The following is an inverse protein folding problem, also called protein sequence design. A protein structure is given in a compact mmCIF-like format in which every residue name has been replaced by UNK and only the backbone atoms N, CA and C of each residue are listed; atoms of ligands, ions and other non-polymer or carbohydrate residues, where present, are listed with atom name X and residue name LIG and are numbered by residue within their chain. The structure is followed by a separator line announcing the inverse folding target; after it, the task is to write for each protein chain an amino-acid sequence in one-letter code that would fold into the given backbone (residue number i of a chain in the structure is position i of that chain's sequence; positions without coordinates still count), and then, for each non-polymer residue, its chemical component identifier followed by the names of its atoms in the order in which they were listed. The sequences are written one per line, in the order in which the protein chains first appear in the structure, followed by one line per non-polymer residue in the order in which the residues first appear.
data_IF_073825731166
#
_entry.id   IF_073825731166
#
_cell.length_a   1.000
_cell.length_b   1.000
_cell.length_c   1.000
_cell.angle_alpha   90.00
_cell.angle_beta   90.00
_cell.angle_gamma   90.00
#
_symmetry.space_group_name_H-M   'P 1'
#
loop_
_entity.id
_entity.type
_entity.pdbx_description
1 polymer ?
#
# COMPACT_ATOMS: atom_id res chain seq x y z
N UNK A 1 -5.89 -8.02 -8.34
CA UNK A 1 -6.48 -9.32 -7.97
C UNK A 1 -5.82 -9.68 -6.53
N UNK A 2 -7.05 -10.23 -5.79
CA UNK A 2 -7.37 -10.88 -4.63
C UNK A 2 -6.73 -12.06 -4.46
N UNK A 3 -6.47 -12.48 -3.58
CA UNK A 3 -5.78 -13.49 -3.14
C UNK A 3 -6.46 -14.11 -1.60
N UNK A 4 -7.58 -14.92 -1.53
CA UNK A 4 -7.90 -15.60 -0.19
C UNK A 4 -6.89 -16.66 0.60
N UNK A 5 -6.40 -16.00 1.62
CA UNK A 5 -5.26 -17.40 2.20
C UNK A 5 -6.85 -17.64 2.94
N UNK A 6 -6.32 -19.11 2.93
CA UNK A 6 -7.36 -20.15 3.84
C UNK A 6 -7.08 -20.06 5.62
N UNK A 7 -8.09 -20.06 6.10
CA UNK A 7 -8.16 -20.24 7.98
C UNK A 7 -7.79 -21.83 7.72
N UNK A 8 -6.91 -22.31 9.13
CA UNK A 8 -7.11 -23.47 9.91
C UNK A 8 -8.15 -24.01 9.69
N UNK A 9 -8.75 -25.18 8.92
CA UNK A 9 -9.27 -26.54 9.22
C UNK A 9 -8.77 -26.95 10.60
N UNK A 10 -8.62 -26.69 11.92
CA UNK A 10 -8.77 -27.17 13.02
C UNK A 10 -9.32 -26.85 14.35
N UNK A 11 -10.72 -26.80 14.46
CA UNK A 11 -11.23 -27.56 15.79
C UNK A 11 -12.41 -28.08 15.19
N UNK A 12 -12.69 -29.18 14.95
CA UNK A 12 -13.84 -29.65 15.76
C UNK A 12 -13.17 -31.69 14.89
N UNK A 13 -12.40 -32.31 15.59
CA UNK A 13 -12.91 -33.55 16.00
C UNK A 13 -12.43 -34.26 16.62
N UNK A 14 -13.67 -34.95 17.68
CA UNK A 14 -13.36 -35.92 18.98
C UNK A 14 -12.08 -36.64 18.98
N UNK A 15 -11.54 -37.26 19.95
CA UNK A 15 -10.84 -38.17 19.91
C UNK A 15 -11.26 -39.28 19.87
N UNK A 16 -10.97 -40.21 18.90
CA UNK A 16 -10.83 -41.59 19.33
C UNK A 16 -9.33 -42.45 18.78
N UNK A 17 -9.03 -43.02 19.90
CA UNK A 17 -7.64 -43.75 19.48
C UNK A 17 -7.90 -45.24 18.63
N UNK A 18 -7.32 -45.07 17.54
CA UNK A 18 -6.42 -46.48 17.41
C UNK A 18 -5.17 -46.34 16.65
N UNK A 19 -4.09 -47.26 16.96
CA UNK A 19 -2.46 -47.93 16.09
C UNK A 19 -2.96 -48.30 15.00
N UNK A 20 -1.81 -47.68 13.98
CA UNK A 20 -1.38 -48.32 12.56
C UNK A 20 -1.37 -49.38 12.23
N UNK A 21 -1.41 -50.08 10.80
CA UNK A 21 -1.30 -50.82 10.06
C UNK A 21 -0.77 -50.76 8.84
N UNK A 22 0.46 -51.00 8.25
CA UNK A 22 0.62 -50.61 7.01
C UNK A 22 0.70 -52.21 6.33
N UNK A 23 -0.23 -52.18 5.27
CA UNK A 23 0.58 -52.58 3.94
C UNK A 23 0.66 -51.98 2.58
N UNK A 24 1.50 -51.58 1.71
CA UNK A 24 1.77 -52.36 0.69
C UNK A 24 1.21 -51.50 -1.07
N UNK A 25 2.16 -51.55 -1.92
CA UNK A 25 2.70 -50.95 -3.29
C UNK A 25 2.26 -51.45 -4.60
N UNK A 26 1.54 -50.59 -5.11
CA UNK A 26 1.00 -51.11 -6.78
C UNK A 26 1.55 -49.61 -7.75
N UNK A 27 2.12 -50.19 -8.84
CA UNK A 27 3.10 -49.43 -9.74
C UNK A 27 2.24 -48.50 -10.77
N UNK A 28 2.58 -47.78 -11.88
CA UNK A 28 2.23 -46.78 -12.23
C UNK A 28 0.90 -47.08 -13.32
N UNK A 29 -0.41 -46.10 -13.81
CA UNK A 29 -0.63 -46.62 -15.02
C UNK A 29 -0.35 -44.92 -15.79
N UNK A 30 0.04 -45.21 -17.12
CA UNK A 30 0.37 -44.57 -17.80
C UNK A 30 -0.93 -44.08 -18.37
N UNK A 31 -1.09 -42.72 -19.35
CA UNK A 31 -2.34 -42.22 -20.24
C UNK A 31 -1.48 -41.92 -20.91
N UNK A 32 -2.19 -41.81 -22.31
CA UNK A 32 -1.73 -41.68 -23.70
C UNK A 32 -2.08 -39.82 -23.63
N UNK A 33 -1.33 -39.02 -24.42
CA UNK A 33 -1.87 -38.09 -25.38
C UNK A 33 -2.50 -38.13 -26.49
N UNK A 34 -3.57 -37.67 -26.40
CA UNK A 34 -4.75 -37.46 -28.09
C UNK A 34 -4.82 -36.17 -28.06
N UNK A 35 -3.98 -36.07 -29.61
CA UNK A 35 -3.87 -34.89 -30.33
C UNK A 35 -5.34 -34.76 -30.31
N UNK A 36 -5.94 -33.39 -31.05
CA UNK A 36 -7.00 -33.15 -31.61
C UNK A 36 -6.56 -31.72 -32.01
N UNK A 37 -6.84 -31.77 -33.60
CA UNK A 37 -6.44 -30.67 -34.30
C UNK A 37 -7.97 -29.79 -33.98
N UNK A 38 -7.66 -28.63 -33.91
CA UNK A 38 -8.55 -27.18 -34.60
C UNK A 38 -9.39 -27.65 -35.32
N UNK A 39 -10.89 -26.88 -35.32
CA UNK A 39 -11.04 -25.53 -36.32
C UNK A 39 -11.52 -24.77 -35.46
N UNK A 40 -11.28 -23.31 -36.52
CA UNK A 40 -11.37 -21.67 -35.93
C UNK A 40 -13.36 -21.62 -36.15
N UNK A 41 -14.09 -20.88 -35.23
CA UNK A 41 -14.57 -19.67 -35.26
C UNK A 41 -15.17 -18.96 -34.72
N UNK A 42 -14.99 -17.54 -34.63
CA UNK A 42 -16.28 -16.62 -33.69
C UNK A 42 -15.83 -16.50 -32.41
N UNK A 43 -15.45 -15.07 -31.66
CA UNK A 43 -15.04 -14.34 -30.59
C UNK A 43 -16.58 -13.85 -30.10
N UNK A 44 -16.51 -14.33 -28.74
CA UNK A 44 -17.76 -13.29 -28.47
C UNK A 44 -17.32 -12.01 -27.70
N UNK A 45 -17.76 -11.07 -28.06
CA UNK A 45 -17.41 -9.99 -27.78
C UNK A 45 -17.91 -10.01 -26.05
N UNK A 46 -16.60 -9.36 -25.13
CA UNK A 46 -17.04 -9.50 -23.69
C UNK A 46 -17.52 -7.66 -23.47
N UNK A 47 -18.54 -7.64 -22.98
CA UNK A 47 -19.41 -6.42 -22.78
C UNK A 47 -18.45 -4.98 -21.81
N UNK A 48 -17.59 -4.26 -22.63
CA UNK A 48 -17.28 -3.29 -21.67
C UNK A 48 -18.60 -2.03 -21.01
N UNK A 49 -18.70 -2.94 -19.76
CA UNK A 49 -19.58 -1.98 -18.41
C UNK A 49 -18.96 -0.76 -18.53
N UNK A 50 -19.67 0.45 -19.06
CA UNK A 50 -19.14 1.67 -18.54
C UNK A 50 -19.86 2.05 -17.33
N UNK A 51 -19.23 2.21 -16.27
CA UNK A 51 -20.17 2.31 -14.73
C UNK A 51 -20.50 4.03 -15.01
N UNK A 52 -21.92 3.96 -14.97
CA UNK A 52 -22.05 5.53 -14.88
C UNK A 52 -21.95 5.49 -12.74
N UNK A 53 -21.29 6.32 -12.76
CA UNK A 53 -21.61 6.81 -10.84
C UNK A 53 -23.18 6.70 -10.62
N UNK A 54 -24.00 6.58 -9.53
CA UNK A 54 -24.76 7.08 -9.08
C UNK A 54 -23.84 8.20 -7.48
N UNK A 55 -24.53 9.44 -7.44
CA UNK A 55 -24.22 10.35 -6.98
C UNK A 55 -25.03 9.97 -5.87
N UNK A 56 -24.78 9.85 -4.66
CA UNK A 56 -25.12 10.22 -2.91
C UNK A 56 -25.67 8.93 -2.23
N UNK A 57 -25.00 8.96 -1.32
CA UNK A 57 -25.43 8.35 -0.15
C UNK A 57 -24.50 8.67 1.34
N UNK A 58 -24.60 9.47 1.74
CA UNK A 58 -23.82 9.80 3.55
C UNK A 58 -23.50 8.95 3.87
N UNK A 59 -21.57 9.16 3.97
CA UNK A 59 -21.23 8.03 4.98
C UNK A 59 -20.12 8.83 6.07
N UNK A 60 -20.07 8.10 6.96
CA UNK A 60 -19.38 9.02 8.29
C UNK A 60 -18.01 8.84 7.70
N UNK A 61 -17.19 10.06 7.94
CA UNK A 61 -16.12 10.22 8.03
C UNK A 61 -15.12 10.17 6.46
N UNK A 62 -15.95 11.13 5.74
CA UNK A 62 -15.24 11.31 4.59
C UNK A 62 -13.60 12.25 5.40
N UNK A 63 -12.27 12.38 4.42
CA UNK A 63 -11.55 12.96 4.55
C UNK A 63 -12.42 14.31 3.81
N UNK A 64 -12.07 15.72 4.81
CA UNK A 64 -12.81 16.83 4.36
C UNK A 64 -11.55 17.53 3.57
N UNK A 65 -12.77 18.02 2.62
CA UNK A 65 -11.39 19.19 1.83
C UNK A 65 -10.81 19.77 2.58
N UNK A 66 -11.11 20.61 3.48
CA UNK A 66 -10.55 21.19 4.55
C UNK A 66 -9.26 20.50 5.26
N UNK A 67 -9.38 19.66 5.20
CA UNK A 67 -7.54 18.70 6.15
C UNK A 67 -7.20 18.60 4.88
N UNK A 68 -7.56 17.98 3.64
CA UNK A 68 -6.30 18.13 2.36
C UNK A 68 -5.64 19.80 2.59
N UNK A 69 -6.39 20.66 1.87
CA UNK A 69 -6.38 21.91 2.07
C UNK A 69 -5.17 22.68 3.41
N UNK A 70 -5.51 22.41 4.86
CA UNK A 70 -4.82 22.79 5.67
C UNK A 70 -2.95 21.69 5.20
N UNK A 71 -3.08 20.29 4.89
CA UNK A 71 -2.19 19.35 4.42
C UNK A 71 -1.49 20.28 3.84
N UNK A 72 -1.81 20.54 2.32
CA UNK A 72 -1.09 20.99 1.26
C UNK A 72 -0.77 22.48 1.57
N UNK A 73 -1.05 23.23 2.18
CA UNK A 73 -0.94 24.62 3.49
C UNK A 73 0.58 24.17 3.66
N UNK A 74 0.75 22.98 4.60
CA UNK A 74 2.00 22.97 4.88
C UNK A 74 3.14 22.60 4.19
N UNK A 75 2.88 21.65 2.97
CA UNK A 75 3.56 21.45 1.85
C UNK A 75 4.12 22.74 1.10
N UNK A 76 2.76 23.77 1.28
CA UNK A 76 3.37 24.69 0.38
C UNK A 76 4.31 25.90 1.35
N UNK A 77 4.23 25.75 2.76
CA UNK A 77 4.78 26.62 3.12
C UNK A 77 6.47 26.28 3.24
N UNK A 78 6.95 25.30 2.87
CA UNK A 78 8.58 24.64 2.25
C UNK A 78 9.03 26.11 1.32
N UNK A 79 7.78 26.69 0.52
CA UNK A 79 8.46 27.77 -0.28
C UNK A 79 8.66 28.67 0.28
N UNK A 80 9.59 29.82 0.06
CA UNK A 80 9.45 30.89 -0.07
C UNK A 80 8.10 31.54 -0.83
N UNK A 81 7.96 32.85 0.04
CA UNK A 81 6.57 33.67 0.01
C UNK A 81 5.78 34.15 -1.50
N UNK A 82 7.07 34.55 -2.29
CA UNK A 82 6.76 34.70 -3.27
C UNK A 82 5.89 33.34 -4.57
N UNK A 83 6.62 32.26 -4.23
CA UNK A 83 6.94 31.24 -5.23
C UNK A 83 5.32 30.77 -4.14
N UNK A 84 5.18 30.52 -3.21
CA UNK A 84 3.99 30.25 -2.67
C UNK A 84 2.62 30.51 -3.19
N UNK A 85 2.71 31.99 -2.66
CA UNK A 85 1.39 32.43 -3.91
C UNK A 85 1.68 32.12 -4.94
N UNK A 86 2.39 32.56 -6.24
CA UNK A 86 2.19 31.79 -7.44
C UNK A 86 1.24 30.54 -7.77
N UNK A 87 1.96 29.74 -6.75
CA UNK A 87 1.65 28.06 -6.82
C UNK A 87 0.09 28.14 -6.59
N UNK A 88 0.10 29.02 -5.65
CA UNK A 88 -1.65 29.27 -4.91
C UNK A 88 -2.74 29.74 -5.60
N UNK A 89 -2.34 30.27 -6.73
CA UNK A 89 -2.77 31.18 -7.76
C UNK A 89 -2.84 30.31 -9.07
N UNK A 90 -2.94 28.94 -8.84
CA UNK A 90 -2.69 27.96 -10.12
C UNK A 90 -4.01 27.88 -10.22
N UNK A 91 -4.71 27.30 -10.85
CA UNK A 91 -6.36 26.92 -11.09
C UNK A 91 -6.49 25.74 -11.08
N UNK A 92 -4.97 24.83 -10.91
CA UNK A 92 -5.38 23.50 -10.59
C UNK A 92 -4.38 22.97 -9.84
N UNK A 93 -4.07 23.91 -8.56
CA UNK A 93 -3.56 23.48 -7.57
C UNK A 93 -4.01 22.57 -6.57
N UNK A 94 -5.39 22.13 -6.34
CA UNK A 94 -5.48 20.89 -5.79
C UNK A 94 -5.12 19.54 -6.43
N UNK A 95 -5.01 19.76 -7.69
CA UNK A 95 -4.08 18.78 -8.91
C UNK A 95 -2.53 18.86 -8.60
N UNK A 96 -2.01 19.88 -7.83
CA UNK A 96 -0.35 19.82 -7.53
C UNK A 96 -0.24 18.13 -7.16
N UNK A 97 1.01 18.12 -8.19
CA UNK A 97 1.73 16.15 -8.32
C UNK A 97 2.74 16.94 -6.95
N UNK A 98 4.08 17.84 -7.65
CA UNK A 98 5.01 18.07 -7.22
C UNK A 98 6.06 19.23 -7.12
N UNK A 99 6.03 19.89 -6.18
CA UNK A 99 6.87 20.83 -6.48
C UNK A 99 9.21 21.16 -6.59
N UNK A 100 9.66 21.35 -7.66
CA UNK A 100 10.83 20.99 -7.88
C UNK A 100 11.60 22.49 -7.47
N UNK A 101 12.43 22.00 -6.68
CA UNK A 101 13.33 22.84 -6.17
C UNK A 101 15.38 22.41 -6.80
N UNK A 102 15.97 22.98 -7.71
CA UNK A 102 17.33 22.46 -7.76
C UNK A 102 18.31 24.22 -7.91
N UNK A 103 18.96 23.75 -6.76
CA UNK A 103 20.12 24.91 -6.93
C UNK A 103 20.60 25.50 -8.53
N UNK A 104 20.54 26.63 -8.59
CA UNK A 104 20.87 27.14 -9.68
C UNK A 104 20.11 26.76 -11.09
N UNK A 105 18.71 26.82 -10.45
CA UNK A 105 17.92 26.41 -12.25
C UNK A 105 15.94 27.12 -11.25
N UNK A 106 15.51 27.19 -12.69
CA UNK A 106 14.26 27.67 -12.08
C UNK A 106 13.24 26.59 -11.51
N UNK A 107 12.45 26.95 -10.30
CA UNK A 107 11.49 26.18 -9.73
C UNK A 107 10.60 25.60 -10.91
N UNK A 108 9.84 24.16 -10.86
CA UNK A 108 9.18 24.12 -11.21
C UNK A 108 7.47 23.45 -10.49
N UNK A 109 6.75 23.77 -10.20
CA UNK A 109 5.15 22.63 -10.22
C UNK A 109 4.69 21.92 -11.27
N UNK A 110 4.42 20.47 -11.00
CA UNK A 110 4.03 19.83 -11.83
C UNK A 110 2.64 19.62 -11.71
N UNK A 111 1.73 19.75 -12.49
CA UNK A 111 0.36 19.44 -12.88
C UNK A 111 -0.11 18.59 -13.84
N UNK A 112 -0.92 17.73 -13.77
CA UNK A 112 -1.64 17.26 -14.90
C UNK A 112 -1.41 17.53 -16.51
N UNK A 113 -1.94 19.02 -16.10
CA UNK A 113 -1.36 20.06 -17.60
C UNK A 113 -0.19 19.94 -18.00
N UNK A 114 0.60 19.95 -17.10
CA UNK A 114 2.29 19.76 -17.36
C UNK A 114 3.12 20.61 -16.21
N UNK A 115 3.91 21.00 -16.61
CA UNK A 115 4.89 22.00 -15.76
C UNK A 115 4.86 23.44 -15.98
N UNK A 116 4.68 23.90 -14.46
CA UNK A 116 4.21 25.14 -14.15
C UNK A 116 5.92 25.95 -13.66
N UNK A 117 6.42 27.10 -14.56
CA UNK A 117 7.94 27.69 -14.36
C UNK A 117 7.07 28.86 -13.20
N UNK A 118 7.33 28.14 -11.83
CA UNK A 118 7.20 29.46 -10.58
C UNK A 118 7.50 30.52 -10.87
N UNK A 119 8.79 30.67 -10.84
CA UNK A 119 9.55 31.86 -11.33
C UNK A 119 10.38 31.45 -11.86
N UNK A 120 11.16 32.58 -12.59
CA UNK A 120 11.90 33.20 -13.55
C UNK A 120 13.18 32.97 -13.10
N UNK A 121 13.57 33.47 -11.64
CA UNK A 121 14.75 33.22 -10.75
C UNK A 121 15.20 32.04 -10.54
N UNK A 122 16.49 31.57 -10.85
CA UNK A 122 16.93 30.23 -10.03
C UNK A 122 16.58 30.47 -8.48
N UNK A 123 16.79 28.97 -8.10
CA UNK A 123 16.64 28.56 -6.53
C UNK A 123 18.03 28.77 -6.16
N UNK A 124 17.70 29.59 -4.97
CA UNK A 124 19.38 29.75 -4.18
C UNK A 124 19.29 29.31 -3.09
N UNK A 125 20.76 28.71 -2.23
CA UNK A 125 21.21 28.18 -1.12
C UNK A 125 20.16 29.08 -0.15
N UNK A 126 19.61 29.97 0.48
CA UNK A 126 18.65 30.36 1.42
C UNK A 126 16.92 29.50 0.62
N UNK A 127 16.83 29.60 -0.41
CA UNK A 127 15.71 28.77 -0.74
C UNK A 127 15.53 27.13 -0.50
N UNK A 128 16.72 26.31 -0.57
CA UNK A 128 16.91 24.94 -0.19
C UNK A 128 17.37 25.28 1.43
N UNK A 129 17.44 26.17 2.47
CA UNK A 129 18.11 26.55 4.17
C UNK A 129 16.21 26.13 4.01
N UNK A 130 15.67 27.67 3.97
CA UNK A 130 14.39 27.65 3.96
C UNK A 130 13.38 26.70 4.45
N UNK A 131 13.79 25.65 3.07
CA UNK A 131 12.61 24.13 2.96
C UNK A 131 12.77 23.05 4.03
N UNK A 132 14.21 22.80 3.94
CA UNK A 132 14.67 22.02 4.87
C UNK A 132 14.70 22.52 6.61
N UNK A 133 14.83 23.94 6.64
CA UNK A 133 14.39 23.99 7.94
C UNK A 133 13.04 23.36 8.92
N UNK A 134 11.83 23.54 7.52
CA UNK A 134 10.75 23.14 8.05
C UNK A 134 10.52 21.32 8.06
N UNK A 135 11.09 20.79 7.49
CA UNK A 135 10.86 19.10 6.81
C UNK A 135 11.33 18.48 8.26
N UNK A 136 12.25 19.10 8.73
CA UNK A 136 12.76 17.91 9.89
C UNK A 136 14.05 17.44 9.25
N UNK A 137 14.66 16.02 9.69
CA UNK A 137 15.73 15.24 9.59
C UNK A 137 15.14 14.56 8.48
N UNK A 138 15.66 14.25 7.72
CA UNK A 138 16.52 13.33 6.39
C UNK A 138 16.75 12.11 6.75
N UNK A 139 16.04 10.89 6.45
CA UNK A 139 16.24 9.37 6.55
C UNK A 139 17.70 8.93 5.53
N UNK A 140 18.17 8.11 5.94
CA UNK A 140 18.81 7.54 5.80
C UNK A 140 19.48 7.19 3.64
N UNK A 141 18.22 7.28 3.82
CA UNK A 141 17.64 7.26 2.18
C UNK A 141 17.18 8.63 0.92
N UNK A 142 17.94 9.13 1.79
CA UNK A 142 17.11 10.82 1.60
C UNK A 142 16.01 11.42 1.54
N UNK A 143 15.20 10.52 2.45
CA UNK A 143 14.00 11.07 2.02
C UNK A 143 13.13 11.86 3.33
N UNK A 144 12.24 12.52 3.83
CA UNK A 144 11.53 12.90 4.62
C UNK A 144 10.44 12.91 4.41
N UNK A 145 9.63 13.26 5.42
CA UNK A 145 7.96 13.78 5.16
C UNK A 145 7.58 15.06 6.26
N UNK A 146 6.43 15.55 5.97
CA UNK A 146 5.97 16.79 7.12
C UNK A 146 5.12 15.66 7.97
N UNK A 147 5.25 16.01 9.16
CA UNK A 147 4.84 15.49 10.29
C UNK A 147 3.19 15.35 9.80
N UNK A 148 2.36 14.16 10.37
CA UNK A 148 0.88 14.13 10.19
C UNK A 148 0.40 14.54 8.49
N UNK A 149 1.11 14.36 7.59
CA UNK A 149 0.81 14.74 6.33
C UNK A 149 1.35 13.55 5.58
N UNK A 150 0.75 13.27 3.92
CA UNK A 150 1.32 12.11 3.38
C UNK A 150 2.04 12.52 2.45
N UNK A 151 2.51 14.29 2.57
CA UNK A 151 3.52 14.54 1.75
C UNK A 151 5.26 14.03 1.94
N UNK A 152 5.99 14.13 0.92
CA UNK A 152 7.11 13.48 1.00
C UNK A 152 7.97 14.30 0.02
N UNK A 153 9.48 14.86 0.75
CA UNK A 153 10.41 15.68 0.44
C UNK A 153 11.69 14.69 -0.09
N UNK A 154 12.22 14.56 -1.42
CA UNK A 154 13.35 13.69 -1.53
C UNK A 154 14.63 14.91 -1.42
N UNK A 155 15.79 14.69 -0.94
CA UNK A 155 17.11 15.67 -0.90
C UNK A 155 17.75 14.93 -1.91
N UNK A 156 18.38 15.74 -2.99
CA UNK A 156 19.44 15.48 -3.72
C UNK A 156 20.69 16.32 -3.26
N UNK A 157 21.73 15.25 -2.79
CA UNK A 157 22.63 16.09 -2.48
C UNK A 157 24.23 15.86 -3.08
N UNK A 158 25.02 16.93 -3.05
CA UNK A 158 26.35 16.64 -3.71
C UNK A 158 27.44 16.01 -2.72
N UNK A 159 28.75 15.62 -3.40
CA UNK A 159 29.60 15.05 -3.31
C UNK A 159 30.02 15.16 -1.64
N UNK A 160 29.63 15.94 -1.26
CA UNK A 160 30.01 16.64 0.44
C UNK A 160 29.08 16.69 1.03
N UNK A 161 27.89 15.85 1.00
CA UNK A 161 26.57 15.76 1.81
C UNK A 161 25.66 16.88 1.78
N UNK A 162 25.88 17.88 1.25
CA UNK A 162 25.01 19.17 1.14
C UNK A 162 24.08 19.25 0.44
N UNK A 163 22.56 19.52 0.43
CA UNK A 163 21.32 19.59 0.40
C UNK A 163 21.56 20.60 -0.86
N UNK A 164 21.41 19.93 -1.99
CA UNK A 164 21.60 20.93 -3.61
C UNK A 164 19.86 20.94 -4.33
N UNK A 165 19.26 20.28 -4.17
CA UNK A 165 17.86 20.31 -4.85
C UNK A 165 16.79 19.36 -4.01
N UNK A 166 15.61 19.88 -3.85
CA UNK A 166 14.22 18.86 -3.36
C UNK A 166 13.31 18.63 -4.42
N UNK A 167 12.80 17.67 -4.18
CA UNK A 167 11.34 17.27 -4.80
C UNK A 167 10.35 17.01 -3.82
N UNK A 168 9.21 18.07 -3.57
CA UNK A 168 8.55 17.92 -2.86
C UNK A 168 6.86 17.15 -3.60
N UNK A 169 6.94 15.79 -2.84
CA UNK A 169 5.88 15.48 -3.54
C UNK A 169 4.27 15.37 -2.83
N UNK A 170 3.23 15.68 -3.55
CA UNK A 170 2.02 15.86 -2.86
C UNK A 170 1.27 14.40 -2.29
N UNK A 171 1.56 13.69 -1.34
CA UNK A 171 0.66 12.95 -1.01
C UNK A 171 -0.72 13.01 -0.74
N UNK A 172 -1.58 12.07 -0.58
CA UNK A 172 -3.21 12.31 -0.39
C UNK A 172 -3.52 11.16 0.17
N UNK A 173 -4.68 11.48 0.59
CA UNK A 173 -5.44 10.15 1.34
C UNK A 173 -6.73 10.30 0.66
N UNK A 174 -7.28 9.25 -0.35
CA UNK A 174 -8.22 9.32 -0.35
C UNK A 174 -9.34 8.24 -0.68
N UNK A 175 -10.46 8.99 0.20
CA UNK A 175 -11.33 7.90 1.03
C UNK A 175 -12.67 7.11 -0.44
N UNK A 176 -13.02 6.44 -0.33
CA UNK A 176 -14.26 5.57 -1.02
C UNK A 176 -13.11 4.62 -2.08
N UNK A 177 -12.42 4.77 -1.96
CA UNK A 177 -11.04 4.01 -3.03
C UNK A 177 -11.37 2.21 -2.49
N UNK A 178 -11.34 1.75 -1.59
CA UNK A 178 -11.90 0.53 -1.02
C UNK A 178 -13.29 0.23 -1.21
N UNK A 179 -14.30 0.85 -1.84
CA UNK A 179 -15.83 0.71 -1.79
C UNK A 179 -16.24 -0.77 -2.08
N UNK A 180 -15.66 -1.14 -3.66
CA UNK A 180 -15.86 -2.61 -4.18
C UNK A 180 -15.65 -3.53 -3.63
N UNK A 181 -14.23 -3.38 -2.23
CA UNK A 181 -14.06 -4.33 -1.38
C UNK A 181 -14.59 -4.56 -0.71
N UNK A 182 -15.81 -3.86 0.10
CA UNK A 182 -16.20 -3.75 1.41
C UNK A 182 -16.68 -5.14 2.08
N UNK A 183 -16.96 -5.82 1.17
CA UNK A 183 -17.75 -6.98 1.20
C UNK A 183 -16.73 -8.44 1.68
N UNK A 184 -15.47 -8.07 1.11
CA UNK A 184 -14.35 -8.64 1.32
C UNK A 184 -13.29 -8.42 2.57
N UNK A 185 -13.60 -7.16 2.67
CA UNK A 185 -12.99 -6.52 3.99
C UNK A 185 -13.48 -7.35 5.31
N UNK A 186 -15.17 -7.27 5.21
CA UNK A 186 -15.96 -7.67 6.24
C UNK A 186 -16.26 -8.88 6.64
N UNK A 187 -16.08 -9.96 5.53
CA UNK A 187 -15.47 -11.03 5.86
C UNK A 187 -14.54 -11.46 6.50
N UNK A 188 -13.46 -10.94 6.78
CA UNK A 188 -12.26 -11.30 7.86
C UNK A 188 -11.17 -12.23 7.16
N UNK A 189 -11.19 -12.02 5.63
CA UNK A 189 -10.35 -12.88 4.95
C UNK A 189 -8.78 -12.68 5.13
N UNK A 190 -8.18 -12.50 4.55
CA UNK A 190 -6.85 -11.76 4.41
C UNK A 190 -6.71 -11.49 3.08
N UNK A 191 -6.39 -10.41 2.69
CA UNK A 191 -6.49 -9.84 1.45
C UNK A 191 -4.77 -9.53 0.92
N UNK A 192 -4.38 -10.03 -0.22
CA UNK A 192 -3.43 -9.53 -0.78
C UNK A 192 -3.49 -8.90 -2.26
N UNK A 193 -3.15 -7.64 -2.29
CA UNK A 193 -3.46 -6.66 -3.48
C UNK A 193 -1.98 -6.97 -3.79
N UNK A 194 -2.66 -7.37 -5.37
CA UNK A 194 -0.83 -7.69 -6.35
C UNK A 194 -1.09 -6.90 -7.55
N UNK A 195 -0.17 -5.88 -8.55
CA UNK A 195 -0.29 -5.11 -9.19
C UNK A 195 1.27 -4.29 -9.21
N UNK A 196 1.03 -3.88 -10.47
CA UNK A 196 2.29 -3.27 -10.76
C UNK A 196 2.55 -1.95 -10.30
N UNK A 197 4.10 -1.32 -10.03
CA UNK A 197 4.36 0.16 -8.95
C UNK A 197 3.08 1.65 -9.50
N UNK A 198 2.91 1.91 -8.58
CA UNK A 198 2.23 3.38 -8.77
C UNK A 198 0.74 3.42 -9.36
N UNK A 199 -0.60 1.52 -9.06
CA UNK A 199 -1.66 1.70 -9.55
C UNK A 199 -2.63 1.90 -8.19
N UNK A 200 -1.91 2.61 -7.25
CA UNK A 200 -2.57 2.63 -6.29
C UNK A 200 -2.97 1.52 -4.70
N UNK A 201 -2.30 0.79 -5.18
CA UNK A 201 -1.95 -0.53 -3.83
C UNK A 201 -2.20 0.37 -2.89
N UNK A 202 -1.07 1.38 -2.64
CA UNK A 202 -1.14 2.06 -1.10
C UNK A 202 -2.29 3.10 -0.35
N UNK A 203 -2.85 3.56 -1.85
CA UNK A 203 -4.10 3.87 -1.42
C UNK A 203 -5.57 2.86 -0.76
N UNK A 204 -5.66 1.67 -1.57
CA UNK A 204 -6.65 0.89 -0.86
C UNK A 204 -6.04 0.13 0.35
N UNK A 205 -5.10 -0.20 0.36
CA UNK A 205 -5.17 -0.39 1.62
C UNK A 205 -4.63 0.17 2.88
N UNK A 206 -4.56 1.40 2.74
CA UNK A 206 -4.51 2.29 3.74
C UNK A 206 -6.28 2.69 4.33
N UNK A 207 -7.42 2.77 2.99
CA UNK A 207 -8.36 2.87 2.94
C UNK A 207 -9.19 2.14 3.71
N UNK A 208 -8.55 0.45 3.46
CA UNK A 208 -9.10 -0.96 4.42
C UNK A 208 -8.93 -0.61 5.67
N UNK A 209 -7.43 0.24 6.00
CA UNK A 209 -7.05 0.10 7.39
C UNK A 209 -7.61 0.84 8.42
N UNK A 210 -8.35 1.62 7.39
CA UNK A 210 -9.32 2.96 7.99
C UNK A 210 -10.52 2.64 8.39
N UNK A 211 -11.15 1.81 7.58
CA UNK A 211 -12.66 0.88 7.83
C UNK A 211 -12.28 -0.28 8.27
N UNK A 212 -11.22 -0.81 8.88
CA UNK A 212 -10.95 -2.02 9.57
C UNK A 212 -10.81 -1.30 10.95
N UNK A 213 -10.29 -0.28 10.90
CA UNK A 213 -10.12 0.34 12.60
C UNK A 213 -11.42 1.14 13.04
N UNK A 214 -11.98 1.87 11.95
CA UNK A 214 -13.01 3.00 12.54
C UNK A 214 -14.14 2.29 12.63
N UNK A 215 -14.87 1.74 11.24
CA UNK A 215 -15.93 1.32 11.19
C UNK A 215 -16.40 -0.44 11.07
N UNK A 216 -15.42 -0.76 11.46
CA UNK A 216 -15.20 -2.44 11.80
C UNK A 216 -14.88 -2.61 13.38
N UNK A 217 -14.19 -1.68 13.93
CA UNK A 217 -13.53 -1.68 15.61
C UNK A 217 -13.01 -2.98 15.56
N UNK A 218 -12.16 -2.77 14.76
CA UNK A 218 -11.25 -3.82 14.44
C UNK A 218 -9.47 -3.36 15.55
N UNK A 219 -8.94 -4.00 15.38
CA UNK A 219 -7.81 -3.73 16.46
C UNK A 219 -6.49 -4.08 15.11
N UNK A 220 -6.47 -3.03 14.46
CA UNK A 220 -5.33 -2.82 13.25
C UNK A 220 -4.29 -2.56 13.63
N UNK A 221 -3.12 -3.14 13.34
CA UNK A 221 -1.67 -2.26 13.08
C UNK A 221 -1.54 -2.48 12.16
N UNK A 222 -0.79 -1.53 11.95
CA UNK A 222 0.34 -1.31 10.65
C UNK A 222 1.47 -1.71 10.80
N UNK A 223 2.10 -2.08 10.43
CA UNK A 223 3.53 -2.80 9.97
C UNK A 223 3.88 -1.79 8.68
N UNK A 224 4.58 -0.24 9.11
CA UNK A 224 4.82 0.18 8.25
C UNK A 224 6.09 0.93 7.42
N UNK A 225 7.11 0.57 6.59
CA UNK A 225 8.52 -0.20 6.04
C UNK A 225 8.83 1.45 5.53
N UNK A 226 8.04 2.14 4.49
CA UNK A 226 8.32 2.99 3.72
C UNK A 226 7.69 4.50 4.05
N UNK A 227 7.11 3.96 5.16
CA UNK A 227 6.35 5.42 6.10
C UNK A 227 4.94 6.21 5.02
N UNK A 228 4.38 5.12 3.36
CA UNK A 228 3.61 5.72 2.83
C UNK A 228 1.97 5.29 3.19
N UNK A 229 1.96 4.58 3.94
CA UNK A 229 0.17 3.88 4.91
C UNK A 229 0.23 5.10 5.54
N UNK A 230 0.97 5.53 6.76
CA UNK A 230 0.53 6.70 8.04
C UNK A 230 1.32 7.40 7.95
N UNK A 231 2.22 7.58 6.74
CA UNK A 231 3.05 9.43 6.59
C UNK A 231 4.04 8.92 7.52
N UNK A 232 4.54 10.15 7.46
CA UNK A 232 5.82 10.71 8.04
C UNK A 232 6.36 10.76 9.72
N UNK A 233 7.09 11.21 10.82
CA UNK A 233 7.35 11.83 12.07
C UNK A 233 6.33 10.42 12.72
N UNK A 234 6.60 10.58 14.27
CA UNK A 234 5.96 9.76 15.09
C UNK A 234 4.06 9.75 15.15
N UNK A 235 3.45 10.76 14.58
CA UNK A 235 2.16 11.00 14.72
C UNK A 235 1.70 10.22 13.25
N UNK A 236 1.15 9.82 13.26
CA UNK A 236 0.71 9.07 12.29
C UNK A 236 -0.76 9.74 11.12
N UNK A 237 -1.05 10.01 10.15
CA UNK A 237 -2.06 10.39 8.98
C UNK A 237 -3.34 10.31 9.77
N UNK A 238 -4.28 10.88 9.95
CA UNK A 238 -5.64 10.55 10.13
C UNK A 238 -6.01 9.61 9.15
N UNK A 239 -5.39 9.33 7.91
CA UNK A 239 -5.93 8.92 6.71
C UNK A 239 -6.48 7.08 6.89
N UNK A 240 -5.36 6.78 8.09
CA UNK A 240 -5.48 5.28 8.94
C UNK A 240 -6.46 5.27 9.80
N UNK A 241 -7.29 6.20 10.00
CA UNK A 241 -8.35 6.23 11.44
C UNK A 241 -7.78 5.97 12.50
N UNK A 242 -8.07 5.25 13.24
CA UNK A 242 -7.81 4.31 15.08
C UNK A 242 -6.88 3.68 14.37
N UNK A 243 -6.31 3.13 13.60
CA UNK A 243 -4.93 1.88 13.46
C UNK A 243 -4.03 2.69 13.66
N UNK A 244 -3.43 1.33 14.74
CA UNK A 244 -1.79 1.93 15.32
C UNK A 244 -1.36 1.61 14.07
N UNK A 245 -0.18 1.75 14.61
CA UNK A 245 1.11 2.16 13.69
C UNK A 245 2.89 1.65 14.32
N UNK A 246 3.60 0.70 13.41
CA UNK A 246 4.68 0.87 14.12
C UNK A 246 5.67 0.85 12.65
N UNK A 247 7.15 1.33 12.95
CA UNK A 247 7.50 2.05 12.12
C UNK A 247 8.88 0.81 11.49
N UNK A 248 9.62 0.67 10.58
CA UNK A 248 10.15 -0.10 10.36
C UNK A 248 11.45 0.45 10.62
N UNK A 249 12.58 -0.19 11.00
CA UNK A 249 13.85 0.82 11.28
C UNK A 249 14.77 0.77 10.09
N UNK A 250 14.55 -0.29 9.29
CA UNK A 250 14.86 -1.01 7.71
C UNK A 250 14.06 -2.44 7.32
N UNK A 251 14.28 -2.14 5.54
CA UNK A 251 13.28 -3.29 4.89
C UNK A 251 13.91 -4.38 5.89
N UNK A 252 15.13 -4.86 6.04
CA UNK A 252 15.71 -6.42 6.68
C UNK A 252 14.96 -6.33 7.99
N UNK A 253 14.81 -5.78 8.84
CA UNK A 253 13.52 -5.68 10.22
C UNK A 253 12.17 -6.38 9.91
N UNK A 254 11.64 -5.83 8.69
CA UNK A 254 10.25 -5.67 8.57
C UNK A 254 9.61 -7.26 9.33
N UNK A 255 10.10 -8.32 9.03
CA UNK A 255 9.60 -9.44 9.48
C UNK A 255 9.97 -9.93 10.97
N UNK A 256 10.71 -9.32 11.36
CA UNK A 256 10.61 -8.93 13.51
C UNK A 256 9.84 -8.19 13.79
N UNK A 257 9.18 -6.98 13.24
CA UNK A 257 8.57 -6.22 13.54
C UNK A 257 7.41 -7.01 13.12
N UNK A 258 6.76 -7.56 12.51
CA UNK A 258 5.77 -8.34 12.49
C UNK A 258 5.25 -9.21 13.35
N UNK A 259 6.33 -10.22 14.06
CA UNK A 259 6.44 -11.01 15.25
C UNK A 259 6.03 -10.28 16.27
N UNK A 260 6.71 -8.97 16.31
CA UNK A 260 6.37 -8.04 17.96
C UNK A 260 5.58 -7.61 17.89
N UNK A 261 4.78 -6.99 16.95
CA UNK A 261 3.36 -6.72 16.65
C UNK A 261 2.37 -7.94 16.86
N UNK A 262 2.85 -9.04 16.73
CA UNK A 262 2.20 -9.79 17.35
C UNK A 262 2.08 -10.51 18.60
N UNK A 263 2.67 -10.44 19.02
CA UNK A 263 3.72 -10.90 20.50
C UNK A 263 2.84 -9.83 21.41
N UNK A 264 3.44 -8.50 21.07
CA UNK A 264 2.77 -7.34 22.36
C UNK A 264 1.57 -7.07 22.26
N UNK A 265 1.10 -6.91 21.00
CA UNK A 265 -0.31 -5.75 20.35
C UNK A 265 -1.42 -6.82 20.25
N UNK A 266 -2.03 -7.87 20.09
CA UNK A 266 -2.88 -8.86 20.46
C UNK A 266 -3.67 -8.15 19.45
N UNK A 267 -3.16 -7.57 17.67
CA UNK A 267 -4.01 -7.27 16.88
C UNK A 267 -5.14 -8.33 16.45
N UNK A 268 -6.33 -8.30 15.76
CA UNK A 268 -7.27 -8.97 14.88
C UNK A 268 -6.43 -8.77 13.50
N UNK A 269 -6.40 -7.43 13.16
CA UNK A 269 -5.50 -7.31 11.57
C UNK A 269 -4.21 -6.45 11.56
N UNK A 270 -3.64 -7.35 10.77
CA UNK A 270 -2.17 -6.48 10.61
C UNK A 270 -2.19 -6.31 9.03
N UNK A 271 -2.14 -4.80 8.72
CA UNK A 271 -1.14 -4.65 7.49
C UNK A 271 -0.23 -4.38 7.11
N UNK A 272 0.46 -4.52 5.98
CA UNK A 272 1.85 -4.12 5.85
C UNK A 272 1.19 -3.76 4.27
N UNK A 273 2.70 -2.62 4.66
CA UNK A 273 3.10 -1.83 2.91
C UNK A 273 3.41 -2.97 1.58
N UNK A 274 4.38 -3.94 1.92
CA UNK A 274 4.67 -4.74 0.86
C UNK A 274 5.28 -5.85 1.50
N UNK A 275 5.29 -7.32 0.94
CA UNK A 275 5.84 -7.84 1.42
C UNK A 275 6.63 -8.80 -0.03
N UNK A 276 8.10 -8.60 0.64
CA UNK A 276 8.91 -8.87 -1.16
C UNK A 276 10.26 -10.12 -0.45
N UNK A 277 10.13 -10.23 0.37
CA UNK A 277 11.04 -11.31 1.61
C UNK A 277 10.32 -12.94 1.57
N UNK A 278 10.98 -13.42 1.56
CA UNK A 278 10.51 -14.69 1.80
C UNK A 278 10.93 -15.32 3.40
N UNK A 279 11.37 -13.97 4.50
CA UNK A 279 11.51 -14.16 5.77
C UNK A 279 9.93 -13.59 5.80
N UNK A 280 9.77 -12.40 5.32
CA UNK A 280 8.48 -11.35 4.84
C UNK A 280 7.31 -12.69 4.93
N UNK A 281 7.64 -13.24 3.81
CA UNK A 281 6.07 -14.24 3.74
C UNK A 281 5.72 -15.10 4.88
N UNK A 282 7.12 -15.61 5.41
CA UNK A 282 6.99 -16.92 6.13
C UNK A 282 6.28 -16.18 7.62
N UNK A 283 6.63 -15.13 7.92
CA UNK A 283 5.95 -14.58 9.33
C UNK A 283 4.62 -13.78 8.73
N UNK A 284 3.97 -13.80 7.93
CA UNK A 284 3.06 -12.99 7.29
C UNK A 284 1.94 -14.70 7.54
N UNK A 285 2.77 -15.71 7.22
CA UNK A 285 2.33 -17.12 6.85
C UNK A 285 1.68 -17.69 8.34
N UNK A 286 3.14 -17.22 9.14
CA UNK A 286 2.65 -17.61 10.90
C UNK A 286 1.23 -16.99 11.65
N UNK A 287 1.67 -15.34 10.96
CA UNK A 287 0.73 -14.88 11.65
C UNK A 287 -0.77 -15.11 11.06
N UNK A 288 -1.03 -15.17 9.98
CA UNK A 288 -2.53 -15.84 9.40
C UNK A 288 -2.83 -17.26 10.28
N UNK A 289 -1.80 -17.73 10.22
CA UNK A 289 -2.22 -19.67 11.39
C UNK A 289 -2.93 -19.03 12.42
N UNK A 290 -2.03 -17.96 13.18
CA UNK A 290 -3.07 -17.66 14.19
C UNK A 290 -4.67 -17.03 14.19
N UNK A 291 -5.39 -17.10 13.22
CA UNK A 291 -6.11 -15.98 13.12
C UNK A 291 -6.43 -14.98 12.89
N UNK A 292 -5.24 -14.60 12.87
CA UNK A 292 -5.39 -12.86 12.38
C UNK A 292 -5.12 -12.67 11.37
N UNK A 293 -6.35 -11.43 10.32
CA UNK A 293 -6.50 -11.01 9.43
C UNK A 293 -5.12 -10.32 8.78
N UNK A 294 -5.04 -10.70 7.59
CA UNK A 294 -3.37 -9.88 6.97
C UNK A 294 -3.92 -9.05 5.66
N UNK A 295 -3.98 -7.61 5.67
CA UNK A 295 -4.21 -7.38 4.16
C UNK A 295 -2.63 -6.42 3.99
N UNK A 296 -2.13 -7.39 3.00
CA UNK A 296 -0.71 -6.49 1.74
C UNK A 296 -0.51 -6.27 1.03
N UNK A 297 0.06 -5.98 0.72
CA UNK A 297 0.88 -5.68 -1.14
C UNK A 297 1.87 -6.79 -1.24
N UNK A 298 1.57 -7.08 -2.29
CA UNK A 298 3.35 -7.53 -2.85
C UNK A 298 3.70 -7.75 -3.90
N UNK A 299 5.29 -7.73 -4.21
CA UNK A 299 5.93 -7.38 -6.10
C UNK A 299 5.69 -8.01 -6.70
N UNK A 300 4.29 -8.05 -7.79
CA UNK A 300 3.70 -8.89 -8.93
C UNK A 300 3.11 -8.10 -9.49
N UNK A 301 3.32 -8.11 -11.02
CA UNK A 301 2.40 -7.69 -12.01
C UNK A 301 0.81 -8.73 -12.02
N UNK A 302 1.43 -10.60 -11.71
CA UNK A 302 0.11 -10.88 -11.94
C UNK A 302 0.47 -11.87 -11.05
N UNK A 303 -0.27 -12.87 -11.03
CA UNK A 303 -1.15 -13.75 -9.73
C UNK A 303 0.34 -14.76 -10.14
N UNK A 304 0.38 -15.06 -11.41
CA UNK A 304 1.42 -16.10 -11.85
C UNK A 304 2.60 -15.82 -11.55
N UNK A 305 3.24 -14.81 -11.95
CA UNK A 305 4.47 -13.98 -11.02
C UNK A 305 4.81 -14.24 -9.84
N UNK A 306 3.67 -14.17 -8.62
CA UNK A 306 3.66 -14.55 -7.45
C UNK A 306 4.02 -16.05 -6.89
N UNK A 307 3.33 -16.76 -7.96
CA UNK A 307 2.81 -18.52 -7.58
C UNK A 307 4.43 -18.85 -7.92
N UNK A 308 5.56 -17.85 -9.25
CA UNK A 308 6.25 -18.55 -9.96
C UNK A 308 7.66 -18.65 -8.88
N UNK A 309 6.85 -17.22 -7.75
CA UNK A 309 8.35 -16.45 -7.32
C UNK A 309 8.75 -17.68 -5.65
N UNK A 310 9.54 -18.24 -5.68
CA UNK A 310 9.90 -19.34 -4.23
C UNK A 310 9.80 -18.11 -3.02
N UNK A 311 10.20 -17.08 -3.03
CA UNK A 311 9.95 -16.83 -2.13
C UNK A 311 8.58 -15.92 -1.75
N UNK A 312 7.61 -15.69 -2.42
CA UNK A 312 6.71 -15.65 -2.13
C UNK A 312 5.22 -16.19 -2.52
N UNK A 313 5.62 -17.24 -3.45
CA UNK A 313 4.59 -18.84 -3.60
C UNK A 313 3.65 -19.05 -2.41
N UNK A 314 4.34 -18.87 -0.82
CA UNK A 314 3.45 -19.80 -0.12
C UNK A 314 2.04 -18.13 0.21
N UNK A 315 2.50 -17.51 -0.12
CA UNK A 315 1.60 -16.30 0.49
C UNK A 315 0.03 -16.67 -0.50
N UNK A 316 -0.18 -17.88 -1.87
CA UNK A 316 -0.97 -17.91 -2.16
C UNK A 316 -1.74 -19.02 -1.48
N UNK A 317 -1.27 -19.94 -0.68
CA UNK A 317 -1.75 -20.95 -0.36
C UNK A 317 -1.89 -21.85 -0.83
N UNK A 318 -2.89 -23.28 -0.58
CA UNK A 318 -3.24 -24.11 -1.18
C UNK A 318 -4.17 -23.79 -2.40
N UNK A 319 -4.63 -24.39 -3.31
CA UNK A 319 -5.39 -24.42 -4.46
C UNK A 319 -6.84 -25.23 -4.11
N UNK A 320 -7.51 -24.40 -3.78
CA UNK A 320 -9.44 -25.16 -3.26
C UNK A 320 -9.73 -25.16 -4.39
N UNK A 321 -9.42 -26.02 -5.14
CA UNK A 321 -10.71 -26.63 -6.30
C UNK A 321 -11.94 -26.72 -5.26
N UNK A 322 -12.81 -26.11 -5.35
CA UNK A 322 -14.25 -25.74 -5.27
C UNK A 322 -14.73 -26.71 -6.43
N UNK A 323 -15.12 -27.99 -5.74
CA UNK A 323 -16.07 -28.72 -7.26
C UNK A 323 -17.33 -28.41 -7.25
N UNK A 324 -18.25 -28.45 -7.79
CA UNK A 324 -19.44 -27.85 -8.10
C UNK A 324 -20.17 -28.78 -7.01
N UNK A 325 -20.74 -28.08 -5.76
CA UNK A 325 -21.71 -29.12 -5.51
C UNK A 325 -23.46 -29.50 -6.49
N UNK A 326 -23.35 -30.31 -6.63
CA UNK A 326 -24.14 -30.97 -7.21
C UNK A 326 -25.98 -30.57 -6.71
#
# INVERSE_FOLDING_TARGET
MLLRLPLPLHLLRRYEHHQPLLPNSVPPKRFNYHIFSHPHSTSPTVPVLRATYPVDLSSPSSFSEDEQEVELGRLLSLLPEEMRRRVSDHRELQQLMEVVMDLGRKPLARFPSGDFVISEYPITVQDIEHATAQVGDFAIDNRAGISRTLHRISAIRNRKGTIIGLTCRVGRAISGSAKLLQDLVQDGSSLLLIGPPGVGKTTIIREVARMLANDYKKRVMIVDTSNEIGGDGDIPHSGIGSARRMQVPNSDMQHKVLIEAVENHMPQVIVIDEIGTKLEAMAASTIAQRGIQLVATAHGITIENLIMNPSLEMLVGGIQVRLPTS
#
